data_IF_595164091461
#
_entry.id   IF_595164091461
#
_cell.length_a   1.000
_cell.length_b   1.000
_cell.length_c   1.000
_cell.angle_alpha   90.00
_cell.angle_beta   90.00
_cell.angle_gamma   90.00
#
_symmetry.space_group_name_H-M   'P 1'
#
loop_
_entity.id
_entity.type
_entity.pdbx_description
1 polymer ?
#
# COMPACT_ATOMS: atom_id res chain seq x y z
N UNK A 1 -18.71 -24.86 -18.27
CA UNK A 1 -19.67 -25.72 -18.54
C UNK A 1 -18.82 -26.59 -17.90
N UNK A 2 -19.50 -27.51 -16.83
CA UNK A 2 -18.65 -28.99 -15.89
C UNK A 2 -19.83 -30.04 -16.99
N UNK A 3 -19.30 -31.12 -17.01
CA UNK A 3 -19.82 -32.54 -17.39
C UNK A 3 -20.23 -33.07 -16.71
N UNK A 4 -20.98 -33.46 -15.58
CA UNK A 4 -20.94 -34.64 -15.12
C UNK A 4 -22.18 -35.82 -15.72
N UNK A 5 -21.77 -37.10 -15.63
CA UNK A 5 -22.31 -38.83 -15.83
C UNK A 5 -22.85 -39.05 -14.81
N UNK A 6 -24.22 -38.75 -14.38
CA UNK A 6 -24.88 -39.93 -13.38
C UNK A 6 -24.81 -41.04 -13.91
N UNK A 7 -23.91 -41.99 -14.37
CA UNK A 7 -23.36 -43.18 -13.89
C UNK A 7 -24.41 -44.18 -14.88
N UNK A 8 -25.60 -43.94 -15.60
CA UNK A 8 -26.61 -44.94 -16.27
C UNK A 8 -27.90 -44.66 -17.35
N UNK A 9 -26.94 -43.23 -17.68
CA UNK A 9 -28.05 -42.91 -18.78
C UNK A 9 -27.04 -41.63 -20.63
N UNK A 10 -27.18 -41.45 -21.35
CA UNK A 10 -26.80 -40.82 -22.34
C UNK A 10 -27.37 -39.24 -22.27
N UNK A 11 -28.00 -39.00 -20.83
CA UNK A 11 -28.01 -37.88 -20.41
C UNK A 11 -26.97 -37.10 -19.63
N UNK A 12 -26.45 -35.90 -20.77
CA UNK A 12 -24.72 -35.20 -19.80
C UNK A 12 -25.56 -33.98 -18.78
N UNK A 13 -25.33 -33.97 -17.55
CA UNK A 13 -26.01 -32.78 -16.61
C UNK A 13 -25.35 -31.54 -17.29
N UNK A 14 -25.65 -31.07 -17.84
CA UNK A 14 -24.95 -29.46 -18.10
C UNK A 14 -24.88 -28.30 -17.10
N UNK A 15 -24.13 -28.55 -16.00
CA UNK A 15 -23.98 -27.43 -15.22
C UNK A 15 -23.43 -26.60 -15.88
N UNK A 16 -23.89 -25.20 -15.77
CA UNK A 16 -23.32 -23.94 -16.09
C UNK A 16 -22.22 -23.71 -15.05
N UNK A 17 -20.98 -23.47 -15.75
CA UNK A 17 -20.13 -22.83 -14.19
C UNK A 17 -20.13 -21.86 -13.44
N UNK A 18 -20.67 -22.44 -12.49
CA UNK A 18 -21.51 -21.62 -11.88
C UNK A 18 -20.45 -19.79 -11.90
N UNK A 19 -21.24 -18.96 -12.01
CA UNK A 19 -20.52 -17.37 -12.59
C UNK A 19 -20.21 -16.93 -11.52
N UNK A 20 -18.92 -16.83 -11.31
CA UNK A 20 -17.71 -16.29 -10.61
C UNK A 20 -18.14 -15.49 -9.18
N UNK A 21 -19.40 -15.06 -9.37
CA UNK A 21 -20.52 -14.66 -8.10
C UNK A 21 -21.24 -15.74 -7.51
N UNK A 22 -21.62 -16.64 -8.12
CA UNK A 22 -22.63 -17.49 -7.60
C UNK A 22 -21.54 -17.80 -6.48
N UNK A 23 -20.14 -18.92 -7.17
CA UNK A 23 -19.04 -19.52 -6.25
C UNK A 23 -18.36 -18.48 -5.60
N UNK A 24 -18.06 -17.08 -5.03
CA UNK A 24 -17.64 -16.31 -4.22
C UNK A 24 -18.83 -16.64 -3.60
N UNK A 25 -20.38 -16.10 -3.59
CA UNK A 25 -21.15 -16.37 -2.24
C UNK A 25 -21.42 -17.58 -2.25
N UNK A 26 -21.15 -18.90 -2.86
CA UNK A 26 -21.43 -19.92 -2.10
C UNK A 26 -19.99 -20.38 -1.07
N UNK A 27 -19.09 -20.13 -1.72
CA UNK A 27 -17.71 -19.85 -0.39
C UNK A 27 -17.89 -19.20 0.38
N UNK A 28 -18.70 -17.76 0.63
CA UNK A 28 -18.57 -16.74 2.02
C UNK A 28 -19.54 -17.86 2.61
N UNK A 29 -20.63 -18.41 1.84
CA UNK A 29 -21.24 -19.27 2.88
C UNK A 29 -20.92 -20.78 3.81
N UNK A 30 -20.03 -21.34 3.28
CA UNK A 30 -19.13 -22.12 3.91
C UNK A 30 -18.55 -21.93 5.40
N UNK A 31 -18.31 -20.36 5.13
CA UNK A 31 -17.11 -19.38 6.57
C UNK A 31 -18.73 -19.03 7.15
N UNK A 32 -19.72 -18.89 6.66
CA UNK A 32 -20.83 -18.42 7.62
C UNK A 32 -20.63 -17.02 7.51
N UNK A 33 -20.59 -16.31 6.10
CA UNK A 33 -21.04 -15.31 6.04
C UNK A 33 -21.88 -14.69 4.92
N UNK A 34 -22.93 -15.35 4.80
CA UNK A 34 -24.02 -14.99 4.44
C UNK A 34 -24.96 -14.00 4.74
N UNK A 35 -25.18 -13.47 5.76
CA UNK A 35 -25.83 -12.76 6.20
C UNK A 35 -25.14 -11.50 6.57
N UNK A 36 -24.09 -11.27 5.58
CA UNK A 36 -22.88 -10.74 5.40
C UNK A 36 -22.78 -9.50 4.30
N UNK A 37 -23.18 -11.18 3.62
CA UNK A 37 -23.72 -10.90 2.19
C UNK A 37 -24.73 -10.05 1.70
N UNK A 38 -25.95 -10.13 2.18
CA UNK A 38 -26.99 -9.53 2.15
C UNK A 38 -27.19 -8.32 2.75
N UNK A 39 -26.35 -7.85 3.60
CA UNK A 39 -25.88 -6.68 4.15
C UNK A 39 -25.41 -5.53 3.11
N UNK A 40 -24.16 -6.11 2.44
CA UNK A 40 -23.57 -5.39 1.63
C UNK A 40 -24.75 -5.72 0.09
N UNK A 41 -25.41 -6.27 -0.11
CA UNK A 41 -26.22 -6.43 -0.88
C UNK A 41 -27.23 -4.40 -0.57
N UNK A 42 -28.09 -4.88 0.26
CA UNK A 42 -28.19 -3.47 0.83
C UNK A 42 -27.60 -2.00 0.64
N UNK A 43 -26.47 -2.14 0.73
CA UNK A 43 -25.47 -0.90 0.21
C UNK A 43 -25.35 -0.61 -0.88
N UNK A 44 -25.41 -1.01 -2.09
CA UNK A 44 -25.89 -1.15 -3.36
C UNK A 44 -26.78 0.42 -3.51
N UNK A 45 -27.75 0.11 -3.23
CA UNK A 45 -28.96 1.31 -3.15
C UNK A 45 -28.13 2.84 -2.88
N UNK A 46 -26.61 2.83 -2.09
CA UNK A 46 -25.53 3.95 -2.25
C UNK A 46 -24.83 4.38 -3.53
N UNK A 47 -24.40 3.14 -4.15
CA UNK A 47 -23.68 3.23 -5.76
C UNK A 47 -25.08 3.91 -6.96
N UNK A 48 -23.89 4.21 -7.15
CA UNK A 48 -24.93 5.49 -8.57
C UNK A 48 -24.34 4.66 -9.99
N UNK A 49 -22.59 3.84 -9.87
CA UNK A 49 -22.03 3.27 -10.96
C UNK A 49 -22.72 1.93 -11.29
N UNK A 50 -23.44 1.22 -11.89
CA UNK A 50 -23.82 -0.39 -12.20
C UNK A 50 -22.99 -1.32 -11.95
N UNK A 51 -21.42 -0.72 -12.14
CA UNK A 51 -20.32 -1.53 -12.58
C UNK A 51 -19.43 -1.95 -11.43
N UNK A 52 -19.85 -1.04 -10.27
CA UNK A 52 -19.62 -1.22 -9.05
C UNK A 52 -20.67 -1.61 -8.06
N UNK A 53 -21.78 -2.55 -8.29
CA UNK A 53 -22.55 -2.82 -7.52
C UNK A 53 -22.15 -4.27 -6.81
N UNK A 54 -22.85 -5.02 -5.82
CA UNK A 54 -21.85 -5.94 -5.25
C UNK A 54 -21.58 -7.19 -6.50
N UNK A 55 -22.61 -7.52 -7.34
CA UNK A 55 -22.49 -8.67 -8.48
C UNK A 55 -21.41 -8.32 -9.15
N UNK A 56 -21.66 -7.09 -9.88
CA UNK A 56 -20.95 -6.89 -10.89
C UNK A 56 -19.53 -6.80 -10.31
N UNK A 57 -18.97 -5.84 -8.99
CA UNK A 57 -17.61 -5.86 -8.57
C UNK A 57 -17.33 -7.31 -8.27
N UNK A 58 -17.72 -8.16 -7.92
CA UNK A 58 -17.54 -9.80 -7.70
C UNK A 58 -17.37 -10.44 -9.19
N UNK A 59 -18.18 -10.63 -10.07
CA UNK A 59 -17.60 -10.38 -11.49
C UNK A 59 -16.92 -10.11 -12.41
N UNK A 60 -16.21 -9.06 -12.03
CA UNK A 60 -15.29 -7.89 -12.48
C UNK A 60 -14.49 -8.57 -11.79
N UNK A 61 -14.27 -9.04 -10.36
CA UNK A 61 -13.04 -8.75 -9.77
C UNK A 61 -12.54 -7.06 -9.12
N UNK A 62 -13.21 -6.36 -9.03
CA UNK A 62 -12.78 -5.49 -8.28
C UNK A 62 -13.57 -4.88 -7.15
N UNK A 63 -12.89 -3.91 -6.66
CA UNK A 63 -13.10 -3.71 -5.25
C UNK A 63 -14.39 -3.34 -4.85
N UNK A 64 -15.27 -3.27 -4.11
CA UNK A 64 -16.65 -3.32 -3.84
C UNK A 64 -16.67 -2.10 -2.91
N UNK A 65 -17.07 -0.69 -3.49
CA UNK A 65 -17.20 0.21 -2.39
C UNK A 65 -18.25 0.05 -1.14
N UNK A 66 -19.20 -0.76 -1.07
CA UNK A 66 -20.10 -0.79 0.02
C UNK A 66 -19.49 -1.91 0.90
N UNK A 67 -18.15 -2.16 0.61
CA UNK A 67 -16.93 -2.53 2.04
C UNK A 67 -16.98 -1.91 2.81
N UNK A 68 -16.49 -0.42 2.53
CA UNK A 68 -15.97 0.45 2.97
C UNK A 68 -16.98 1.45 3.97
N UNK A 69 -16.40 1.85 5.16
CA UNK A 69 -17.45 2.68 6.09
C UNK A 69 -18.03 4.33 4.86
N UNK A 70 -19.19 4.45 4.98
CA UNK A 70 -19.52 5.53 4.64
C UNK A 70 -20.91 6.33 5.55
N UNK A 71 -20.81 7.71 5.85
CA UNK A 71 -21.82 8.38 6.59
C UNK A 71 -22.23 7.17 7.67
N UNK A 72 -23.44 7.02 7.98
CA UNK A 72 -23.57 6.20 9.03
C UNK A 72 -23.80 4.72 8.66
N UNK A 73 -23.31 4.08 7.60
CA UNK A 73 -23.00 2.89 7.16
C UNK A 73 -21.85 2.54 8.03
N UNK A 74 -21.53 1.30 8.34
CA UNK A 74 -20.39 1.23 9.05
C UNK A 74 -19.33 0.45 8.42
N UNK A 75 -19.85 -0.26 6.78
CA UNK A 75 -19.32 -1.22 6.53
C UNK A 75 -19.42 -2.90 6.50
N UNK A 76 -18.38 -3.63 6.05
CA UNK A 76 -18.33 -4.92 6.17
C UNK A 76 -17.58 -5.05 7.47
N UNK A 77 -18.24 -6.20 8.09
CA UNK A 77 -17.34 -6.56 9.08
C UNK A 77 -16.00 -7.08 8.65
N UNK A 78 -14.82 -7.55 9.32
CA UNK A 78 -13.28 -7.45 9.19
C UNK A 78 -13.69 -8.69 8.67
N UNK A 79 -13.99 -10.12 9.33
CA UNK A 79 -14.39 -11.09 8.48
C UNK A 79 -14.49 -11.00 7.12
N UNK A 80 -15.74 -10.34 6.56
CA UNK A 80 -15.98 -10.16 5.55
C UNK A 80 -15.27 -9.43 4.70
N UNK A 81 -14.57 -8.13 5.06
CA UNK A 81 -13.46 -7.77 4.47
C UNK A 81 -12.20 -8.17 3.96
N UNK A 82 -11.76 -9.33 4.69
CA UNK A 82 -10.82 -9.75 4.67
C UNK A 82 -10.99 -10.72 3.78
N UNK A 83 -12.13 -11.81 3.46
CA UNK A 83 -12.71 -12.38 2.90
C UNK A 83 -12.79 -11.97 1.79
N UNK A 84 -13.26 -11.11 1.16
CA UNK A 84 -13.38 -10.44 -0.27
C UNK A 84 -11.81 -9.78 -0.63
N UNK A 85 -11.08 -9.17 0.35
CA UNK A 85 -9.85 -8.76 -0.35
C UNK A 85 -8.87 -9.95 -0.27
N UNK A 86 -8.75 -10.82 0.61
CA UNK A 86 -7.87 -12.11 0.29
C UNK A 86 -8.70 -12.87 -0.73
N UNK A 87 -9.76 -13.68 -0.78
CA UNK A 87 -10.60 -14.62 -1.73
C UNK A 87 -10.71 -14.47 -3.33
N UNK A 88 -11.16 -13.04 -3.19
CA UNK A 88 -11.76 -11.99 -4.61
C UNK A 88 -10.58 -11.86 -5.54
N UNK A 89 -9.96 -10.70 -4.55
CA UNK A 89 -8.99 -9.86 -5.18
C UNK A 89 -7.71 -10.18 -4.63
N UNK A 90 -7.40 -11.06 -4.04
CA UNK A 90 -5.77 -11.81 -4.20
C UNK A 90 -5.07 -10.87 -3.21
N UNK A 91 -5.40 -10.00 -2.71
CA UNK A 91 -4.68 -9.71 -1.50
C UNK A 91 -3.99 -10.19 -0.45
N UNK A 92 -2.69 -10.24 -0.23
CA UNK A 92 -2.22 -11.04 0.91
C UNK A 92 -2.73 -10.68 2.06
N UNK A 93 -2.75 -11.72 3.18
CA UNK A 93 -2.89 -11.58 4.48
C UNK A 93 -2.56 -10.65 5.31
N UNK A 94 -1.12 -10.60 4.89
CA UNK A 94 -0.33 -9.70 5.27
C UNK A 94 0.01 -8.19 5.36
N UNK A 95 -0.57 -8.19 3.91
CA UNK A 95 -1.09 -6.58 3.51
C UNK A 95 -2.24 -6.26 4.56
N UNK A 96 -2.96 -7.16 4.61
CA UNK A 96 -4.16 -6.71 5.40
C UNK A 96 -3.50 -6.46 6.73
N UNK A 97 -2.93 -7.16 7.71
CA UNK A 97 -1.90 -6.95 9.00
C UNK A 97 -1.46 -6.02 8.93
N UNK A 98 -0.83 -5.33 7.77
CA UNK A 98 0.44 -4.22 7.49
C UNK A 98 -0.90 -2.95 7.61
N UNK A 99 -1.68 -2.82 6.83
CA UNK A 99 -2.61 -2.11 6.81
C UNK A 99 -3.31 -1.32 8.54
N UNK A 100 -3.56 -2.35 9.05
CA UNK A 100 -4.27 -2.65 10.26
C UNK A 100 -3.16 -1.68 11.46
N UNK A 101 -1.87 -2.66 11.30
CA UNK A 101 -0.54 -1.66 11.95
C UNK A 101 -0.70 -0.60 11.77
N UNK A 102 -0.95 -0.31 10.63
CA UNK A 102 -0.94 1.73 9.68
C UNK A 102 -1.65 1.98 10.57
N UNK A 103 -2.75 1.62 10.69
CA UNK A 103 -4.09 2.20 10.99
C UNK A 103 -3.90 2.61 12.50
N UNK A 104 -3.68 1.90 13.44
CA UNK A 104 -3.50 1.80 14.47
C UNK A 104 -2.55 2.99 14.94
N UNK A 105 -1.26 3.27 14.54
CA UNK A 105 -0.42 4.08 14.31
C UNK A 105 -0.36 4.91 14.01
N UNK A 106 -1.11 5.38 13.41
CA UNK A 106 -2.27 6.75 12.29
C UNK A 106 -3.39 7.29 14.10
N UNK A 107 -3.82 6.50 14.97
CA UNK A 107 -5.04 7.45 16.01
C UNK A 107 -4.21 7.77 16.49
N UNK A 108 -4.72 8.86 16.82
CA UNK A 108 -4.42 9.77 18.72
C UNK A 108 -5.17 9.21 19.72
N UNK A 109 -4.18 9.47 20.39
CA UNK A 109 -4.63 8.45 22.17
C UNK A 109 -5.94 9.43 22.32
N UNK A 110 -6.30 10.72 22.17
CA UNK A 110 -7.60 11.42 22.49
C UNK A 110 -8.25 10.82 22.01
N UNK A 111 -9.97 9.93 22.35
CA UNK A 111 -10.71 10.14 21.55
C UNK A 111 -11.63 10.47 20.45
N UNK A 112 -11.61 11.74 21.04
CA UNK A 112 -11.90 13.57 20.03
C UNK A 112 -11.49 13.52 18.41
N UNK A 113 -9.75 13.17 18.52
CA UNK A 113 -9.25 13.28 17.55
C UNK A 113 -9.27 11.96 16.74
N UNK A 114 -9.50 11.00 17.26
CA UNK A 114 -9.58 9.84 16.94
C UNK A 114 -10.72 9.88 15.90
N UNK A 115 -12.21 9.88 16.49
CA UNK A 115 -13.08 10.09 16.00
C UNK A 115 -13.07 11.47 14.73
N UNK A 116 -12.05 11.95 14.61
CA UNK A 116 -11.86 12.83 13.42
C UNK A 116 -11.42 12.27 12.33
N UNK A 117 -10.33 11.05 12.70
CA UNK A 117 -9.86 10.54 12.16
C UNK A 117 -10.63 9.33 10.86
N UNK A 118 -11.78 9.18 11.79
CA UNK A 118 -12.48 7.73 11.08
C UNK A 118 -13.67 7.88 10.30
N UNK A 119 -13.04 9.18 9.71
CA UNK A 119 -14.13 10.09 8.70
C UNK A 119 -14.04 9.29 7.35
N UNK A 120 -14.87 8.61 6.77
CA UNK A 120 -15.19 8.04 5.52
C UNK A 120 -14.46 8.83 4.23
N UNK A 121 -14.01 10.60 4.14
CA UNK A 121 -13.40 11.45 3.68
C UNK A 121 -11.80 12.03 4.07
N UNK A 122 -11.57 11.56 5.37
CA UNK A 122 -10.52 11.88 5.87
C UNK A 122 -9.57 11.60 4.75
N UNK A 123 -8.83 11.13 3.69
CA UNK A 123 -8.07 11.04 2.74
C UNK A 123 -8.00 12.07 1.06
N UNK A 124 -9.32 12.62 1.95
CA UNK A 124 -9.36 13.40 0.54
C UNK A 124 -8.68 14.40 0.95
N UNK A 125 -8.16 15.17 2.16
CA UNK A 125 -7.30 15.96 2.71
C UNK A 125 -6.19 15.69 1.87
N UNK A 126 -5.25 16.31 1.45
CA UNK A 126 -4.18 15.91 1.16
C UNK A 126 -2.97 16.08 2.36
N UNK A 127 -3.52 16.92 3.31
CA UNK A 127 -2.85 17.04 4.75
C UNK A 127 -2.67 16.20 5.48
N UNK A 128 -3.74 14.92 5.45
CA UNK A 128 -3.83 13.75 6.22
C UNK A 128 -2.90 12.54 5.30
N UNK A 129 -3.28 12.86 3.78
CA UNK A 129 -2.53 12.06 3.13
C UNK A 129 -0.79 11.89 3.39
N UNK A 130 -0.61 13.65 3.49
CA UNK A 130 1.06 13.89 4.06
C UNK A 130 1.43 13.33 5.28
N UNK A 131 0.04 12.99 6.44
CA UNK A 131 0.52 12.37 7.62
C UNK A 131 0.58 11.10 7.88
N UNK A 132 -0.27 10.52 6.94
CA UNK A 132 0.28 9.21 6.79
C UNK A 132 1.31 8.51 6.10
N UNK A 133 2.03 9.35 4.89
CA UNK A 133 3.10 8.98 4.38
C UNK A 133 4.06 9.31 5.22
N UNK A 134 3.92 10.12 6.57
CA UNK A 134 5.01 10.74 7.36
C UNK A 134 4.83 9.29 8.33
N UNK A 135 4.06 8.82 9.04
CA UNK A 135 3.92 7.92 9.47
C UNK A 135 3.90 6.67 8.74
N UNK A 136 4.04 6.35 7.77
CA UNK A 136 4.92 5.08 6.56
C UNK A 136 6.40 5.50 7.21
N UNK A 137 7.04 6.22 6.69
CA UNK A 137 8.24 6.64 7.03
C UNK A 137 8.76 6.27 8.10
N UNK A 138 8.09 6.84 8.93
CA UNK A 138 8.69 6.88 10.58
C UNK A 138 8.92 5.27 10.96
N UNK A 139 7.76 4.21 10.79
CA UNK A 139 7.24 2.65 10.82
C UNK A 139 8.41 2.63 10.43
N UNK A 140 8.97 2.58 8.96
CA UNK A 140 9.90 2.06 8.00
C UNK A 140 11.30 1.97 8.43
N UNK A 141 11.86 3.56 9.03
CA UNK A 141 12.75 3.50 9.73
C UNK A 141 12.92 2.79 11.10
N UNK A 142 11.93 2.51 11.96
CA UNK A 142 12.30 2.07 13.27
C UNK A 142 12.01 0.41 13.00
N UNK A 143 11.40 0.07 11.58
CA UNK A 143 11.60 -1.41 11.50
C UNK A 143 9.97 -2.10 11.86
N UNK A 144 9.17 -1.21 12.03
CA UNK A 144 7.90 -1.47 12.50
C UNK A 144 7.03 -1.51 11.25
N UNK A 145 7.47 -1.10 9.91
CA UNK A 145 6.77 -1.85 8.57
C UNK A 145 8.32 -1.89 7.88
N UNK A 146 8.00 -2.93 7.17
CA UNK A 146 9.21 -3.35 5.55
C UNK A 146 9.11 -2.55 4.11
N UNK A 147 9.54 -2.37 3.57
CA UNK A 147 9.41 -1.52 2.32
C UNK A 147 8.21 -2.52 1.52
N UNK A 148 8.14 -3.69 1.40
CA UNK A 148 7.76 -5.05 0.63
C UNK A 148 6.52 -4.60 1.24
N UNK A 149 6.26 -4.65 2.28
CA UNK A 149 4.62 -4.26 3.06
C UNK A 149 4.31 -2.80 2.47
N UNK A 150 4.74 -1.89 2.36
CA UNK A 150 4.46 -0.86 2.05
C UNK A 150 4.10 -0.80 0.01
N UNK A 151 4.76 -1.52 -0.42
CA UNK A 151 4.44 -1.31 -1.72
C UNK A 151 3.05 -2.79 -2.20
N UNK A 152 2.57 -3.48 -1.24
CA UNK A 152 1.24 -4.33 -1.05
C UNK A 152 0.23 -3.21 -1.01
N UNK A 153 0.72 -2.17 0.00
CA UNK A 153 -0.54 -1.82 0.71
C UNK A 153 -0.63 -0.31 -0.09
N UNK A 154 0.13 -0.06 -1.39
CA UNK A 154 0.45 1.21 -2.37
C UNK A 154 1.16 0.52 -3.25
N UNK A 155 0.41 -0.14 -4.54
CA UNK A 155 1.28 -0.64 -5.54
C UNK A 155 0.74 0.66 -6.34
N UNK A 156 2.39 0.50 -7.46
CA UNK A 156 2.76 1.43 -8.31
C UNK A 156 1.75 0.93 -9.57
N UNK A 157 0.63 1.57 -10.44
CA UNK A 157 0.08 1.72 -10.72
C UNK A 157 0.56 2.07 -12.05
N UNK A 158 1.65 2.94 -12.10
CA UNK A 158 2.22 3.03 -13.97
C UNK A 158 3.48 4.06 -13.08
N UNK A 159 4.36 3.67 -13.83
CA UNK A 159 5.90 4.29 -13.88
C UNK A 159 6.17 5.66 -14.34
N UNK A 160 5.32 6.05 -15.61
CA UNK A 160 5.38 7.03 -16.41
C UNK A 160 4.20 7.75 -16.81
N UNK A 161 3.68 8.31 -15.90
CA UNK A 161 4.18 9.07 -14.54
C UNK A 161 3.71 8.14 -13.81
N UNK A 162 4.67 8.31 -12.66
CA UNK A 162 4.53 7.60 -11.54
C UNK A 162 3.20 7.53 -10.57
N UNK A 163 2.56 6.89 -10.30
CA UNK A 163 1.25 6.86 -10.04
C UNK A 163 1.37 5.73 -9.15
N UNK A 164 0.57 5.70 -7.48
CA UNK A 164 0.93 4.67 -6.90
C UNK A 164 -1.08 4.61 -6.62
N UNK A 165 -1.18 3.66 -6.18
CA UNK A 165 -3.14 3.48 -6.31
C UNK A 165 -3.31 4.06 -4.76
N UNK A 166 -4.49 4.89 -4.97
CA UNK A 166 -5.80 5.08 -4.03
C UNK A 166 -6.00 3.76 -2.96
N UNK A 167 -6.28 2.44 -3.51
CA UNK A 167 -6.44 1.14 -2.92
C UNK A 167 -5.90 1.55 -1.25
N UNK A 168 -4.70 1.82 -1.21
CA UNK A 168 -4.20 1.73 0.18
C UNK A 168 -4.58 2.48 1.18
N UNK A 169 -5.00 4.07 0.37
CA UNK A 169 -6.10 5.02 1.30
C UNK A 169 -7.26 4.38 2.07
N UNK A 170 -7.76 3.53 1.02
CA UNK A 170 -9.55 3.48 1.61
C UNK A 170 -8.98 1.82 2.14
N UNK A 171 -8.04 1.55 2.49
CA UNK A 171 -7.84 -0.09 3.10
C UNK A 171 -7.08 0.53 4.79
N UNK A 172 -6.31 1.79 4.77
CA UNK A 172 -6.24 2.25 5.46
C UNK A 172 -7.16 2.65 6.76
N UNK A 173 -8.31 3.30 5.78
CA UNK A 173 -9.39 4.21 6.48
C UNK A 173 -10.07 3.24 7.02
N UNK A 174 -10.69 1.83 6.08
CA UNK A 174 -11.74 0.98 6.98
C UNK A 174 -10.56 0.54 7.90
N UNK A 175 -9.18 0.29 8.17
CA UNK A 175 -8.95 0.17 9.77
C UNK A 175 -8.58 0.83 10.44
N UNK A 176 -8.93 2.16 10.03
CA UNK A 176 -9.23 3.13 11.31
C UNK A 176 -10.36 2.68 12.29
N UNK A 177 -11.61 2.05 11.71
CA UNK A 177 -12.42 1.62 12.74
C UNK A 177 -12.58 0.14 13.04
N UNK A 178 -11.41 -0.67 12.68
CA UNK A 178 -11.12 -1.61 12.93
C UNK A 178 -9.39 -2.14 13.32
N UNK A 179 -9.14 -1.39 14.25
CA UNK A 179 -8.02 -1.43 14.89
C UNK A 179 -7.74 -2.76 15.48
N UNK A 180 -9.01 -3.22 16.77
CA UNK A 180 -8.69 -3.81 17.87
C UNK A 180 -9.18 -5.51 17.23
N UNK A 181 -9.74 -5.67 15.43
CA UNK A 181 -10.26 -6.91 15.56
C UNK A 181 -9.25 -7.60 14.89
N UNK A 182 -9.49 -8.99 14.98
CA UNK A 182 -9.02 -9.89 14.46
C UNK A 182 -9.23 -9.80 12.86
N UNK A 183 -8.06 -10.17 12.57
CA UNK A 183 -8.53 -10.00 10.76
C UNK A 183 -8.32 -11.97 11.08
N UNK A 184 -9.23 -12.38 10.23
CA UNK A 184 -8.88 -14.03 9.63
C UNK A 184 -8.17 -14.51 8.38
N UNK A 185 -7.22 -15.24 9.01
CA UNK A 185 -6.53 -15.85 7.31
C UNK A 185 -7.59 -16.48 6.69
N UNK A 186 -7.78 -15.99 5.34
CA UNK A 186 -8.22 -16.52 4.33
C UNK A 186 -7.37 -17.05 2.97
N UNK A 187 -6.54 -17.09 3.10
CA UNK A 187 -5.32 -17.08 2.01
C UNK A 187 -5.62 -17.99 0.85
N UNK A 188 -5.61 -17.78 -0.35
CA UNK A 188 -5.72 -18.66 -1.48
C UNK A 188 -4.37 -18.34 -2.00
N UNK A 189 -4.60 -19.72 -2.53
CA UNK A 189 -3.57 -20.43 -3.40
C UNK A 189 -2.55 -19.35 -4.52
N UNK A 190 -3.52 -18.32 -5.26
CA UNK A 190 -3.67 -17.60 -6.33
C UNK A 190 -3.31 -16.12 -5.87
N UNK A 191 -1.79 -15.54 -5.09
CA UNK A 191 -1.88 -14.73 -4.51
C UNK A 191 -1.21 -13.56 -6.08
N UNK A 192 -1.97 -12.15 -5.42
CA UNK A 192 -1.28 -11.02 -6.42
C UNK A 192 0.29 -10.84 -5.74
N UNK A 193 0.96 -11.54 -4.99
CA UNK A 193 2.25 -11.01 -4.84
C UNK A 193 3.57 -11.40 -5.72
N UNK A 194 3.96 -10.24 -6.56
CA UNK A 194 4.61 -10.05 -7.51
C UNK A 194 4.17 -9.62 -8.71
N UNK A 195 3.23 -8.99 -8.33
CA UNK A 195 2.15 -8.45 -9.92
C UNK A 195 2.54 -7.25 -9.99
N UNK A 196 3.13 -7.06 -8.87
CA UNK A 196 3.02 -4.97 -8.64
C UNK A 196 4.39 -4.74 -9.05
N UNK A 197 4.07 -3.43 -10.17
CA UNK A 197 5.07 -2.45 -10.07
C UNK A 197 5.94 -2.37 -8.75
N UNK A 198 7.59 -2.45 -8.70
CA UNK A 198 8.21 -2.08 -7.28
C UNK A 198 8.60 -0.47 -7.57
N UNK A 199 8.88 0.18 -6.75
CA UNK A 199 9.64 1.57 -6.84
C UNK A 199 10.18 1.81 -7.82
N UNK A 200 10.44 3.20 -8.10
CA UNK A 200 11.10 3.39 -9.88
C UNK A 200 12.55 2.79 -9.56
N UNK A 201 13.25 1.78 -10.26
CA UNK A 201 14.35 1.37 -9.94
C UNK A 201 15.58 2.57 -10.17
N UNK A 202 15.81 3.76 -10.91
CA UNK A 202 16.65 5.28 -10.72
C UNK A 202 16.31 5.62 -9.68
N UNK A 203 15.05 5.58 -8.49
CA UNK A 203 15.10 6.20 -7.49
C UNK A 203 15.67 5.21 -6.51
N UNK A 204 15.59 3.81 -5.96
CA UNK A 204 16.18 2.74 -5.57
C UNK A 204 18.25 3.18 -6.01
N UNK A 205 17.95 3.06 -7.31
CA UNK A 205 19.54 2.96 -7.04
C UNK A 205 20.24 4.42 -6.69
N UNK A 206 19.66 5.36 -7.20
CA UNK A 206 19.99 6.84 -6.36
C UNK A 206 20.29 6.84 -5.00
N UNK A 207 18.90 6.18 -4.39
CA UNK A 207 19.16 6.27 -2.84
C UNK A 207 19.79 5.49 -2.36
N UNK A 208 20.79 4.40 -2.32
CA UNK A 208 21.35 3.23 -2.87
C UNK A 208 22.68 3.94 -2.49
N UNK A 209 23.13 4.96 -3.96
CA UNK A 209 24.72 5.13 -3.80
C UNK A 209 24.83 6.72 -2.56
N UNK A 210 23.64 7.49 -2.62
CA UNK A 210 23.29 8.44 -1.92
C UNK A 210 23.59 7.82 -0.36
N UNK A 211 23.05 6.82 0.26
CA UNK A 211 23.17 6.75 1.36
C UNK A 211 24.66 5.77 1.63
N UNK A 212 25.20 5.42 0.75
CA UNK A 212 26.45 4.84 1.11
C UNK A 212 27.39 5.92 0.52
N UNK A 213 27.54 7.07 0.06
CA UNK A 213 28.75 7.72 0.01
C UNK A 213 28.48 8.91 0.64
N UNK A 214 27.15 9.13 1.75
CA UNK A 214 26.74 9.89 2.81
C UNK A 214 27.85 9.40 3.91
N UNK A 215 26.95 8.26 3.96
CA UNK A 215 27.41 7.20 5.39
C UNK A 215 28.69 7.24 5.36
N UNK A 216 29.39 6.58 4.54
CA UNK A 216 30.90 6.33 4.43
C UNK A 216 32.22 7.98 4.70
N UNK A 217 31.48 8.70 4.41
CA UNK A 217 32.14 10.09 4.07
C UNK A 217 31.60 11.01 5.37
N UNK A 218 30.54 10.63 6.45
CA UNK A 218 29.75 11.62 7.41
C UNK A 218 29.39 10.94 8.56
N UNK A 219 29.21 9.43 8.23
CA UNK A 219 28.84 8.35 9.09
C UNK A 219 27.41 8.54 9.27
N UNK A 220 27.09 7.90 10.16
CA UNK A 220 25.06 7.31 9.99
C UNK A 220 24.69 8.03 11.13
N UNK A 221 25.04 8.98 12.11
CA UNK A 221 24.39 9.39 12.83
C UNK A 221 24.32 11.05 12.24
N UNK A 222 25.24 11.66 11.13
CA UNK A 222 24.86 12.53 10.52
C UNK A 222 23.51 12.40 9.52
N UNK A 223 23.93 11.45 8.67
CA UNK A 223 22.74 10.82 7.67
C UNK A 223 21.22 11.17 8.81
N UNK A 224 21.36 10.81 9.71
CA UNK A 224 19.79 10.91 10.44
C UNK A 224 19.43 12.18 10.37
N UNK A 225 20.45 12.64 11.56
CA UNK A 225 20.24 13.97 11.45
C UNK A 225 19.82 15.33 10.22
N UNK A 226 20.68 15.37 9.17
CA UNK A 226 20.68 15.85 8.06
C UNK A 226 19.93 15.70 6.80
N UNK A 227 19.39 14.23 6.81
CA UNK A 227 18.68 13.97 5.79
C UNK A 227 17.15 13.62 6.41
N UNK A 228 17.19 12.38 7.28
CA UNK A 228 16.05 11.64 6.86
C UNK A 228 14.81 12.73 8.23
N UNK A 229 15.79 13.27 9.60
CA UNK A 229 14.94 14.84 9.86
C UNK A 229 14.80 15.98 9.21
N UNK A 230 15.72 16.44 8.64
CA UNK A 230 15.22 17.67 7.41
C UNK A 230 13.93 16.71 6.20
N UNK A 231 14.06 16.44 5.88
CA UNK A 231 12.60 15.42 5.06
C UNK A 231 11.78 15.82 5.98
N UNK A 232 11.95 15.24 7.31
CA UNK A 232 10.09 15.38 8.40
C UNK A 232 10.56 16.53 8.31
N UNK A 233 10.82 17.64 8.49
CA UNK A 233 10.68 18.99 9.02
C UNK A 233 10.63 20.01 7.42
N UNK A 234 10.39 19.56 6.31
CA UNK A 234 9.72 19.98 4.97
C UNK A 234 11.28 20.85 4.38
N UNK A 235 12.50 20.32 4.70
CA UNK A 235 13.83 21.40 4.08
C UNK A 235 13.89 20.54 3.22
N UNK A 236 13.82 19.27 2.52
CA UNK A 236 14.17 18.63 1.53
C UNK A 236 12.90 19.10 0.21
N UNK A 237 12.83 19.80 -0.54
CA UNK A 237 12.06 19.65 -1.61
C UNK A 237 12.61 18.74 -2.81
N UNK A 238 11.47 18.83 -4.08
CA UNK A 238 11.54 17.89 -5.15
C UNK A 238 12.67 18.41 -6.00
N UNK A 239 13.27 19.53 -5.79
CA UNK A 239 14.88 19.79 -6.69
C UNK A 239 15.75 19.28 -5.71
N UNK A 240 15.42 18.64 -4.56
CA UNK A 240 16.71 18.23 -3.53
C UNK A 240 16.94 16.81 -4.57
N UNK A 241 16.28 15.94 -5.41
CA UNK A 241 16.43 14.65 -5.76
C UNK A 241 17.06 15.06 -7.01
N UNK A 242 16.89 16.75 -7.68
CA UNK A 242 17.59 16.70 -9.40
C UNK A 242 19.11 17.03 -8.76
N UNK A 243 18.97 17.72 -7.63
CA UNK A 243 20.61 18.17 -7.45
C UNK A 243 21.24 17.02 -6.93
N UNK A 244 20.65 15.78 -6.35
CA UNK A 244 21.65 14.71 -5.97
C UNK A 244 21.60 13.90 -6.89
N UNK A 245 20.92 13.53 -8.07
CA UNK A 245 20.56 12.65 -9.22
C UNK A 245 22.22 13.60 -9.53
N UNK A 246 22.00 14.38 -10.16
CA UNK A 246 23.26 15.65 -10.90
C UNK A 246 24.76 14.95 -10.16
N UNK A 247 24.70 15.16 -9.02
CA UNK A 247 25.64 14.79 -8.21
C UNK A 247 26.24 13.09 -8.38
N UNK A 248 25.45 12.40 -8.19
CA UNK A 248 25.68 11.60 -8.51
C UNK A 248 26.40 10.71 -9.95
N UNK A 249 25.44 11.51 -10.71
CA UNK A 249 26.07 11.17 -12.14
C UNK A 249 27.67 11.83 -12.45
N UNK A 250 27.95 12.71 -11.80
CA UNK A 250 29.56 13.24 -11.63
C UNK A 250 30.46 12.31 -11.20
N UNK A 251 30.08 11.90 -9.73
CA UNK A 251 30.60 10.63 -8.83
C UNK A 251 30.54 9.80 -8.83
N UNK A 252 29.35 8.69 -10.05
CA UNK A 252 29.25 7.32 -10.11
C UNK A 252 29.56 7.16 -12.03
N UNK A 253 30.45 6.61 -12.77
CA UNK A 253 30.34 6.28 -13.69
C UNK A 253 29.36 5.27 -14.09
N UNK A 254 28.41 5.82 -15.47
CA UNK A 254 27.52 4.88 -15.70
C UNK A 254 25.79 5.05 -14.86
N UNK A 255 25.78 6.07 -13.59
CA UNK A 255 24.98 6.66 -13.29
C UNK A 255 24.15 7.77 -14.15
N UNK A 256 22.88 7.02 -14.67
CA UNK A 256 21.89 8.29 -15.19
C UNK A 256 22.17 8.30 -16.77
N UNK A 257 21.32 9.61 -17.42
CA UNK A 257 21.16 9.29 -18.72
C UNK A 257 22.20 10.46 -19.06
N UNK A 258 22.12 10.37 -20.49
CA UNK A 258 23.09 11.62 -20.99
C UNK A 258 22.64 12.94 -21.11
N UNK A 259 21.01 13.05 -21.44
CA UNK A 259 20.40 14.08 -20.98
C UNK A 259 19.92 14.25 -19.73
N UNK A 260 20.16 15.00 -18.43
CA UNK A 260 19.67 15.35 -17.49
C UNK A 260 18.63 15.44 -17.29
N UNK A 261 17.99 17.54 -18.63
CA UNK A 261 16.86 17.56 -17.97
C UNK A 261 15.72 17.50 -18.62
N UNK A 262 15.74 16.40 -19.89
CA UNK A 262 14.74 15.95 -20.38
C UNK A 262 14.55 14.50 -19.14
N UNK A 263 15.54 14.03 -18.92
CA UNK A 263 15.38 13.03 -18.34
C UNK A 263 14.47 13.64 -16.82
N UNK A 264 14.60 14.68 -15.98
CA UNK A 264 14.14 15.31 -15.12
C UNK A 264 13.05 15.50 -15.16
N UNK A 265 12.57 16.05 -16.54
CA UNK A 265 11.14 16.57 -17.16
C UNK A 265 10.50 15.02 -17.07
N UNK A 266 10.59 14.14 -17.58
CA UNK A 266 10.22 12.67 -18.03
C UNK A 266 9.86 12.19 -16.97
N UNK A 267 10.93 12.24 -15.87
CA UNK A 267 10.64 11.87 -14.41
C UNK A 267 9.84 12.63 -13.55
N UNK A 268 9.64 13.90 -13.66
CA UNK A 268 8.89 14.96 -13.14
C UNK A 268 7.06 14.62 -13.59
N UNK A 269 7.26 14.69 -14.84
CA UNK A 269 5.68 14.81 -15.87
C UNK A 269 5.07 13.79 -16.29
N UNK A 270 3.54 14.19 -15.76
CA UNK A 270 2.94 12.64 -16.48
C UNK A 270 3.10 13.30 -18.25
N UNK A 271 2.33 12.15 -19.07
CA UNK A 271 2.03 12.35 -20.54
C UNK A 271 1.19 14.07 -20.97
N UNK A 272 0.66 14.25 -19.95
CA UNK A 272 -0.23 15.97 -19.78
C UNK A 272 0.29 16.93 -19.90
N UNK A 273 1.57 16.58 -19.15
CA UNK A 273 2.46 17.25 -18.39
C UNK A 273 2.24 17.81 -17.31
N UNK A 274 1.58 16.67 -16.48
CA UNK A 274 1.02 17.27 -15.03
C UNK A 274 2.38 17.33 -14.10
N UNK A 275 2.88 17.61 -12.98
CA UNK A 275 4.09 17.52 -12.05
C UNK A 275 3.52 15.93 -10.99
N UNK A 276 4.31 15.98 -10.97
CA UNK A 276 4.49 14.10 -10.39
C UNK A 276 5.91 14.12 -9.06
N UNK A 277 5.85 14.83 -9.18
CA UNK A 277 7.30 14.69 -8.56
C UNK A 277 7.04 14.59 -7.13
N UNK A 278 6.39 15.04 -6.45
CA UNK A 278 6.55 14.77 -4.84
C UNK A 278 6.16 13.56 -4.76
N UNK A 279 5.84 12.30 -5.22
CA UNK A 279 5.60 10.86 -5.31
C UNK A 279 6.80 9.86 -5.14
N UNK A 280 7.64 11.22 -6.26
CA UNK A 280 9.54 10.37 -5.82
C UNK A 280 9.91 10.71 -5.16
N UNK A 281 9.65 11.87 -4.37
CA UNK A 281 10.46 12.83 -3.55
C UNK A 281 10.03 12.10 -2.01
N UNK A 282 9.05 11.13 -2.11
CA UNK A 282 8.23 10.42 -0.57
C UNK A 282 8.97 8.77 -0.83
N UNK A 283 9.35 8.77 -2.33
CA UNK A 283 9.70 7.09 -2.39
C UNK A 283 11.40 7.05 -2.33
N UNK A 284 11.90 7.98 -2.20
CA UNK A 284 13.44 8.46 -2.49
C UNK A 284 13.45 8.92 -0.76
N UNK A 285 12.51 9.53 0.04
CA UNK A 285 12.95 9.53 1.52
C UNK A 285 12.71 8.13 2.21
N UNK A 286 11.34 7.20 1.45
CA UNK A 286 10.94 5.83 2.06
C UNK A 286 12.57 5.13 1.88
N UNK A 287 12.84 4.88 0.49
CA UNK A 287 13.99 4.11 0.44
C UNK A 287 15.24 4.06 1.01
N UNK A 288 15.45 5.62 1.49
CA UNK A 288 16.74 6.01 2.11
C UNK A 288 16.46 5.65 4.04
N UNK A 289 15.08 5.79 4.42
CA UNK A 289 15.01 5.01 5.79
C UNK A 289 15.02 3.69 5.72
N UNK A 290 14.28 2.95 4.89
CA UNK A 290 14.78 1.42 4.80
C UNK A 290 16.26 1.04 4.91
N UNK A 291 17.27 1.82 4.47
CA UNK A 291 18.80 1.92 3.88
C UNK A 291 19.35 2.05 5.45
N UNK A 292 18.84 3.58 6.01
CA UNK A 292 19.33 3.87 7.39
C UNK A 292 18.96 2.39 8.76
N UNK A 293 17.99 2.43 8.68
CA UNK A 293 16.99 0.70 9.13
C UNK A 293 18.58 -0.49 9.07
N UNK A 294 18.24 -0.79 7.77
CA UNK A 294 19.16 -1.88 7.55
C UNK A 294 20.81 -1.60 7.96
N UNK A 295 21.20 -0.33 7.80
CA UNK A 295 22.41 -0.27 8.31
C UNK A 295 22.51 -0.24 9.99
N UNK A 296 21.66 0.07 10.62
CA UNK A 296 21.54 0.24 12.27
C UNK A 296 21.39 -0.64 12.75
N UNK A 297 20.62 -2.14 12.21
CA UNK A 297 20.23 -3.41 12.77
C UNK A 297 21.89 -4.16 12.34
N UNK A 298 22.19 -3.93 11.54
CA UNK A 298 23.80 -4.10 10.76
C UNK A 298 24.51 -4.16 11.81
N UNK A 299 24.98 -2.51 12.58
CA UNK A 299 25.59 -2.14 13.34
C UNK A 299 25.26 -3.13 14.94
N UNK A 300 24.22 -2.81 15.03
CA UNK A 300 23.17 -3.42 16.48
C UNK A 300 23.87 -4.84 16.57
N UNK A 301 24.03 -5.79 15.58
CA UNK A 301 24.28 -7.08 15.50
C UNK A 301 25.78 -7.26 15.67
N UNK A 302 26.66 -6.41 14.63
CA UNK A 302 27.83 -6.52 14.99
C UNK A 302 28.75 -6.24 16.12
N UNK A 303 27.86 -5.33 17.26
CA UNK A 303 28.31 -4.60 18.08
C UNK A 303 27.19 -4.92 19.25
N UNK A 304 27.17 -5.75 19.56
CA UNK A 304 25.74 -6.67 20.64
C UNK A 304 26.45 -5.44 22.15
N UNK A 305 27.91 -5.62 22.60
CA UNK A 305 27.87 -4.56 23.94
C UNK A 305 28.05 -3.37 23.95
N UNK A 306 27.81 -2.56 23.53
CA UNK A 306 28.05 -0.99 23.51
C UNK A 306 26.71 -0.47 23.51
N UNK A 307 25.58 -1.10 23.80
CA UNK A 307 24.51 -0.64 23.19
C UNK A 307 23.57 -0.87 25.24
N UNK A 308 24.18 -1.14 25.80
CA UNK A 308 23.84 -1.43 27.70
C UNK A 308 23.95 -0.61 28.40
N UNK A 309 24.69 0.53 27.91
CA UNK A 309 25.28 2.14 28.90
C UNK A 309 24.57 3.09 27.62
N UNK A 310 23.36 3.94 27.79
CA UNK A 310 23.32 5.08 27.49
C UNK A 310 21.64 5.66 27.61
#
# INVERSE_FOLDING_TARGET
WLFSNSGTGPGCEIMQIPDAAVRFIWDAGQYGLNSEIDSLAMADKFIKNPDNLLLSSIRNKTDYPGLYPRKKYDGASVKMFAFYQTRLLGVPHKTLVASQKLAEALLPDREKEQKAWIKSDIFKDPKNRNILKGKIVEMVEDGRLSLDEYLYIFPVESLCPLRVSFKGFNMTQYFLRHTGDEIPDYEHKESIEGEFMKMKPEILKAAHLYFNDYVENRGLKRFKKEVLEEFKGGKKHVYWIKNVMCDLSERHEGFGPADWDSFWHDLCHDEYGNFVGYELLFQMRLALADQYRKKTQENITINPETNQTG
#
